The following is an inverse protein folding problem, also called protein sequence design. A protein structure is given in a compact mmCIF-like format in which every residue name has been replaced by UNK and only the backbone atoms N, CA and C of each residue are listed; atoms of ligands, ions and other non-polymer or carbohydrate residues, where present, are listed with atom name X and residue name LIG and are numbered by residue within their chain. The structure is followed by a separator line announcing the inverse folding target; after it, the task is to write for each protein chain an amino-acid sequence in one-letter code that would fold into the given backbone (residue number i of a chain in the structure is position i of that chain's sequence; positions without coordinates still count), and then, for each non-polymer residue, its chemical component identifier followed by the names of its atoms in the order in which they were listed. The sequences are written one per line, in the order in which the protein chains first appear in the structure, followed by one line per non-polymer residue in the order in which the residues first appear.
data_IF_400799053520
#
_entry.id   IF_400799053520
#
_cell.length_a   1.000
_cell.length_b   1.000
_cell.length_c   1.000
_cell.angle_alpha   90.00
_cell.angle_beta   90.00
_cell.angle_gamma   90.00
#
_symmetry.space_group_name_H-M   'P 1'
#
loop_
_entity.id
_entity.type
_entity.pdbx_description
1 polymer ?
#
# COMPACT_ATOMS: atom_id res chain seq x y z
N UNK A 1 41.07 -7.00 -20.69
CA UNK A 1 40.61 -5.92 -20.25
C UNK A 1 39.49 -6.10 -19.74
N UNK A 2 39.03 -6.14 -18.60
CA UNK A 2 37.25 -6.49 -18.59
C UNK A 2 36.78 -5.34 -18.23
N UNK A 3 35.63 -5.24 -18.94
CA UNK A 3 34.93 -3.86 -18.76
C UNK A 3 33.86 -4.47 -18.21
N UNK A 4 33.80 -3.91 -16.81
CA UNK A 4 32.79 -3.95 -15.94
C UNK A 4 31.79 -3.31 -16.27
N UNK A 5 30.81 -3.25 -17.06
CA UNK A 5 29.51 -2.68 -16.58
C UNK A 5 28.68 -2.29 -15.63
N UNK A 6 29.03 -1.46 -14.49
CA UNK A 6 28.30 -1.12 -13.54
C UNK A 6 26.74 -0.30 -13.65
N UNK A 7 26.04 -1.93 -13.20
CA UNK A 7 24.46 -1.25 -13.92
C UNK A 7 23.82 -0.41 -12.58
N UNK A 8 23.79 0.62 -12.52
CA UNK A 8 23.75 1.61 -11.75
C UNK A 8 21.91 0.90 -11.00
N UNK A 9 21.74 0.66 -10.29
CA UNK A 9 20.24 0.15 -9.58
C UNK A 9 20.16 1.92 -8.85
N UNK A 10 19.18 2.58 -9.96
CA UNK A 10 18.49 3.30 -8.48
C UNK A 10 17.57 2.85 -7.85
N UNK A 11 18.40 3.16 -6.92
CA UNK A 11 17.72 2.88 -5.41
C UNK A 11 16.51 4.38 -5.76
N UNK A 12 15.05 3.90 -6.13
CA UNK A 12 14.00 4.70 -6.52
C UNK A 12 13.70 4.43 -4.87
N UNK A 13 14.07 5.26 -3.63
CA UNK A 13 13.42 5.41 -2.76
C UNK A 13 12.34 5.38 -3.39
N UNK A 14 10.89 4.71 -2.60
CA UNK A 14 9.43 5.60 -2.94
C UNK A 14 9.07 6.50 -1.57
N UNK A 15 8.18 7.48 -2.36
CA UNK A 15 8.13 8.82 -1.56
C UNK A 15 6.66 8.06 -0.46
N UNK A 16 7.52 7.54 0.78
CA UNK A 16 6.60 7.42 2.04
C UNK A 16 5.96 8.63 2.71
N UNK A 17 4.97 8.75 3.22
CA UNK A 17 4.57 9.73 3.96
C UNK A 17 4.81 9.14 5.15
N UNK A 18 5.10 9.47 6.34
CA UNK A 18 5.37 8.97 7.44
C UNK A 18 4.18 8.18 8.21
N UNK A 19 3.01 8.68 7.25
CA UNK A 19 1.93 7.41 8.11
C UNK A 19 0.92 6.91 6.27
N UNK A 20 1.19 5.45 6.61
CA UNK A 20 0.87 5.09 5.44
C UNK A 20 -0.73 4.76 5.67
N UNK A 21 -2.01 4.77 5.16
CA UNK A 21 -3.01 3.89 5.80
C UNK A 21 -3.07 2.61 4.95
N UNK A 22 -3.70 1.47 6.53
CA UNK A 22 -4.12 0.40 6.07
C UNK A 22 -5.52 -0.49 6.25
N UNK A 23 -5.56 -1.09 6.27
CA UNK A 23 -7.15 -1.99 6.73
C UNK A 23 -6.48 -3.69 7.15
N UNK A 24 -6.92 -4.06 8.44
CA UNK A 24 -6.05 -5.47 8.20
C UNK A 24 -7.56 -5.88 9.26
N UNK A 25 -8.11 -6.81 9.21
CA UNK A 25 -8.75 -7.78 10.22
C UNK A 25 -8.19 -8.50 11.44
N UNK A 26 -8.65 -8.36 12.58
CA UNK A 26 -7.92 -8.96 13.94
C UNK A 26 -7.49 -10.28 13.54
N UNK A 27 -8.54 -11.41 13.19
CA UNK A 27 -7.74 -12.29 12.89
C UNK A 27 -8.42 -12.81 11.48
N UNK A 28 -7.32 -13.37 10.42
CA UNK A 28 -7.19 -13.16 9.06
C UNK A 28 -7.63 -14.96 8.78
N UNK A 29 -7.85 -15.57 9.69
CA UNK A 29 -8.93 -16.96 10.30
C UNK A 29 -9.40 -17.42 11.02
N UNK A 30 -10.75 -17.71 11.01
CA UNK A 30 -11.72 -17.71 12.63
C UNK A 30 -12.87 -18.82 12.01
N UNK A 31 -13.85 -19.06 13.21
CA UNK A 31 -14.67 -19.35 13.25
C UNK A 31 -16.00 -18.85 13.75
N UNK A 32 -15.68 -17.70 14.15
CA UNK A 32 -16.56 -16.70 14.77
C UNK A 32 -17.07 -15.96 13.45
N UNK A 33 -18.92 -16.14 13.89
CA UNK A 33 -20.11 -15.33 12.91
C UNK A 33 -19.13 -13.44 13.00
N UNK A 34 -18.54 -13.11 13.38
CA UNK A 34 -18.44 -11.72 13.39
C UNK A 34 -16.60 -11.49 13.69
N UNK A 35 -15.66 -10.78 13.08
CA UNK A 35 -14.42 -9.98 13.24
C UNK A 35 -14.31 -8.42 13.32
N UNK A 36 -13.70 -8.27 14.12
CA UNK A 36 -13.51 -6.70 14.18
C UNK A 36 -12.55 -6.79 12.74
N UNK A 37 -12.80 -5.45 12.34
CA UNK A 37 -11.99 -4.76 11.21
C UNK A 37 -11.33 -3.37 11.64
N UNK A 38 -10.03 -3.34 11.51
CA UNK A 38 -9.70 -1.88 11.93
C UNK A 38 -8.79 -1.64 10.47
N UNK A 39 -9.05 0.07 10.31
CA UNK A 39 -8.70 0.96 9.65
C UNK A 39 -7.93 2.13 10.12
N UNK A 40 -6.52 2.73 9.73
CA UNK A 40 -6.09 3.70 10.01
C UNK A 40 -4.53 4.19 9.44
N UNK A 41 -3.75 5.21 9.66
CA UNK A 41 -2.49 5.45 9.41
C UNK A 41 -1.60 4.81 10.54
N UNK A 42 -0.52 4.80 9.88
CA UNK A 42 0.62 4.48 11.11
C UNK A 42 1.98 3.97 10.05
N UNK A 43 2.73 4.90 10.93
CA UNK A 43 4.48 5.07 10.25
C UNK A 43 4.86 3.66 10.60
N UNK A 44 4.53 2.71 11.46
CA UNK A 44 5.22 1.12 11.71
C UNK A 44 3.82 0.36 11.02
N UNK A 45 3.97 -0.43 10.26
CA UNK A 45 3.32 -1.20 9.50
C UNK A 45 2.32 -2.06 10.48
N UNK A 46 1.25 -1.71 10.72
CA UNK A 46 -0.44 -2.12 10.93
C UNK A 46 -0.37 -2.03 12.77
N UNK A 47 0.36 -0.81 12.90
CA UNK A 47 0.59 0.05 14.30
C UNK A 47 -0.29 1.67 14.37
N UNK A 48 -1.24 1.34 14.66
CA UNK A 48 -2.51 2.45 13.90
C UNK A 48 -1.83 3.72 15.25
N UNK A 49 -1.78 4.93 14.64
CA UNK A 49 -1.92 6.35 15.62
C UNK A 49 -2.74 6.84 15.30
N UNK A 50 -3.56 7.05 13.80
CA UNK A 50 -4.57 7.75 13.33
C UNK A 50 -5.61 7.22 12.58
N UNK A 51 -6.61 7.85 13.08
CA UNK A 51 -8.05 7.13 12.44
C UNK A 51 -8.17 7.10 11.06
N UNK A 52 -8.59 6.18 9.96
CA UNK A 52 -9.23 6.36 8.75
C UNK A 52 -10.40 6.90 8.80
N UNK A 53 -10.36 8.52 8.66
CA UNK A 53 -11.30 9.43 8.82
C UNK A 53 -12.66 9.24 7.19
N UNK A 54 -14.14 8.81 7.34
CA UNK A 54 -14.69 8.90 6.71
C UNK A 54 -14.89 7.54 5.60
N UNK A 55 -14.31 6.66 6.08
CA UNK A 55 -13.72 5.10 5.74
C UNK A 55 -15.05 4.53 5.34
N UNK A 56 -15.45 3.53 4.53
CA UNK A 56 -16.38 3.11 4.36
C UNK A 56 -15.68 1.15 4.40
N UNK A 57 -16.08 0.51 4.42
CA UNK A 57 -15.47 -0.59 4.24
C UNK A 57 -16.50 -2.03 3.05
N UNK A 58 -16.10 -2.10 1.97
CA UNK A 58 -16.46 -2.56 1.13
C UNK A 58 -15.96 -4.30 1.91
N UNK A 59 -16.99 -5.36 1.65
CA UNK A 59 -16.57 -6.70 2.09
C UNK A 59 -17.53 -7.18 0.56
N UNK A 60 -16.43 -8.24 0.21
CA UNK A 60 -17.10 -8.84 -0.74
C UNK A 60 -17.03 -9.97 -0.39
N UNK A 61 -18.52 -10.74 -0.39
CA UNK A 61 -18.59 -11.94 0.36
C UNK A 61 -17.56 -13.10 -0.50
N UNK A 62 -17.83 -14.54 0.09
CA UNK A 62 -17.37 -15.26 -0.49
C UNK A 62 -18.04 -16.21 -1.89
N UNK A 63 -19.15 -15.49 -1.52
CA UNK A 63 -20.60 -15.79 -2.97
C UNK A 63 -20.32 -14.86 -4.03
N UNK A 64 -19.00 -13.44 -3.83
CA UNK A 64 -18.96 -12.34 -4.60
C UNK A 64 -20.07 -11.23 -4.47
N UNK A 65 -20.62 -11.48 -3.73
CA UNK A 65 -21.52 -10.35 -3.12
C UNK A 65 -20.93 -9.03 -2.05
N UNK A 66 -21.17 -7.95 -2.79
CA UNK A 66 -20.48 -6.58 -2.05
C UNK A 66 -21.43 -5.71 -0.93
N UNK A 67 -20.57 -5.59 -0.12
CA UNK A 67 -21.50 -5.51 1.02
C UNK A 67 -20.82 -4.19 1.38
N UNK A 68 -21.68 -2.96 1.58
CA UNK A 68 -20.69 -1.74 3.27
C UNK A 68 -21.16 -1.28 4.05
N UNK A 69 -20.10 -1.73 5.03
CA UNK A 69 -20.16 -1.95 6.35
C UNK A 69 -19.78 -0.21 6.54
N UNK A 70 -20.53 0.19 8.10
CA UNK A 70 -20.24 1.56 7.98
C UNK A 70 -18.97 1.25 9.67
N UNK A 71 -18.37 2.08 9.71
CA UNK A 71 -17.64 1.97 10.87
C UNK A 71 -18.59 1.97 12.08
N UNK A 72 -18.18 1.36 13.05
CA UNK A 72 -18.99 1.00 14.84
C UNK A 72 -18.62 1.72 15.16
N UNK A 73 -17.12 2.26 15.19
CA UNK A 73 -16.83 3.14 16.07
C UNK A 73 -15.29 3.92 15.48
N UNK A 74 -15.48 5.02 15.99
CA UNK A 74 -14.08 6.19 15.03
C UNK A 74 -13.51 6.94 16.47
N UNK A 75 -12.36 6.27 16.57
CA UNK A 75 -11.66 6.92 17.89
C UNK A 75 -10.31 7.53 17.05
N UNK A 76 -9.66 8.27 18.09
CA UNK A 76 -8.63 8.72 17.41
C UNK A 76 -7.07 8.21 16.55
N UNK A 77 -7.17 7.51 17.03
CA UNK A 77 -5.93 6.62 16.57
C UNK A 77 -6.38 5.54 15.13
N UNK A 78 -7.68 4.96 15.67
CA UNK A 78 -8.15 3.61 14.40
C UNK A 78 -9.89 4.43 14.50
N UNK A 79 -10.20 3.63 13.58
CA UNK A 79 -11.41 3.00 12.79
C UNK A 79 -11.58 1.77 12.69
N UNK A 80 -12.82 1.57 13.43
CA UNK A 80 -13.27 0.11 13.63
C UNK A 80 -14.74 0.01 13.27
N UNK A 81 -14.68 -1.53 12.38
CA UNK A 81 -15.94 -2.38 11.85
C UNK A 81 -16.02 -3.02 12.59
N UNK A 82 -16.94 -4.04 12.51
CA UNK A 82 -17.59 -4.99 12.94
C UNK A 82 -18.24 -5.73 11.74
N UNK A 83 -17.58 -6.90 11.55
CA UNK A 83 -17.55 -7.54 10.04
C UNK A 83 -18.62 -8.79 10.28
N UNK A 84 -19.87 -8.80 9.73
CA UNK A 84 -20.42 -10.22 9.93
C UNK A 84 -20.15 -11.23 8.32
N UNK A 85 -19.95 -12.47 9.30
CA UNK A 85 -19.79 -13.50 8.17
C UNK A 85 -20.57 -14.86 8.05
N UNK A 86 -21.62 -14.68 7.56
CA UNK A 86 -22.64 -15.63 7.57
C UNK A 86 -22.42 -16.87 6.67
N UNK A 87 -21.44 -16.31 6.43
CA UNK A 87 -20.94 -17.69 5.65
C UNK A 87 -19.75 -18.73 5.08
N UNK A 88 -19.27 -19.57 5.49
CA UNK A 88 -18.19 -20.01 5.21
C UNK A 88 -17.45 -19.87 4.42
N UNK A 89 -15.58 -19.46 4.28
CA UNK A 89 -15.36 -19.28 2.87
C UNK A 89 -14.23 -17.70 2.76
N UNK A 90 -13.48 -17.57 2.06
CA UNK A 90 -13.06 -15.63 1.88
C UNK A 90 -13.73 -14.43 1.73
N UNK A 91 -13.59 -13.70 2.63
CA UNK A 91 -13.95 -12.19 2.27
C UNK A 91 -12.87 -11.41 1.74
N UNK A 92 -13.15 -10.50 0.84
CA UNK A 92 -12.19 -9.30 0.76
C UNK A 92 -12.47 -8.26 1.22
N UNK A 93 -12.01 -7.59 1.94
CA UNK A 93 -12.44 -5.93 2.63
C UNK A 93 -11.45 -5.31 2.11
N UNK A 94 -12.04 -4.09 1.88
CA UNK A 94 -11.49 -3.21 1.21
C UNK A 94 -11.75 -1.85 1.37
N UNK A 95 -11.08 -0.92 1.86
CA UNK A 95 -11.37 0.57 1.67
C UNK A 95 -10.38 1.13 0.71
N UNK A 96 -10.36 2.69 0.90
CA UNK A 96 -10.09 3.61 0.16
C UNK A 96 -9.18 4.68 1.14
N UNK A 97 -8.55 5.54 0.59
CA UNK A 97 -7.94 6.63 1.76
C UNK A 97 -7.66 7.74 0.15
N UNK A 98 -7.24 8.64 0.15
CA UNK A 98 -6.88 9.97 -0.83
C UNK A 98 -5.79 11.08 -0.69
N UNK A 99 -5.00 11.49 -0.75
CA UNK A 99 -4.29 12.52 -0.14
C UNK A 99 -3.68 13.24 -0.97
N UNK A 100 -4.22 14.23 -1.44
CA UNK A 100 -3.62 15.75 -2.23
C UNK A 100 -1.95 15.38 -2.59
N UNK A 101 -1.46 15.72 -2.91
CA UNK A 101 -0.08 16.08 -3.30
C UNK A 101 0.68 17.32 -4.22
N UNK A 102 1.64 18.16 -3.95
CA UNK A 102 1.73 19.78 -4.88
C UNK A 102 3.24 18.60 -4.65
N UNK A 103 3.20 19.12 -6.50
CA UNK A 103 4.79 19.11 -6.95
C UNK A 103 4.88 20.27 -7.74
N UNK A 104 6.69 20.91 -7.42
CA UNK A 104 7.34 21.66 -8.54
C UNK A 104 8.03 21.59 -9.76
N UNK A 105 8.09 22.07 -10.46
CA UNK A 105 9.50 21.51 -11.10
C UNK A 105 10.89 22.58 -11.21
N UNK A 106 11.23 22.18 -10.94
CA UNK A 106 13.27 22.65 -10.61
C UNK A 106 14.01 22.16 -11.19
N UNK A 107 15.28 22.44 -11.79
CA UNK A 107 16.28 22.01 -12.52
C UNK A 107 16.14 20.65 -13.37
N UNK A 108 15.04 20.60 -14.16
CA UNK A 108 14.40 20.40 -15.08
C UNK A 108 13.76 18.72 -14.41
N UNK A 109 13.35 18.21 -12.96
CA UNK A 109 12.46 17.81 -12.50
C UNK A 109 11.75 18.12 -12.09
N UNK A 110 10.58 17.31 -11.70
CA UNK A 110 9.53 17.50 -10.82
C UNK A 110 9.62 16.86 -9.52
N UNK A 111 9.19 17.79 -8.24
CA UNK A 111 9.82 17.41 -7.05
C UNK A 111 8.40 17.43 -5.72
N UNK A 112 8.16 16.74 -5.31
CA UNK A 112 7.33 17.27 -4.06
C UNK A 112 7.57 18.35 -3.43
N UNK A 113 6.59 18.58 -3.45
CA UNK A 113 6.50 20.51 -2.84
C UNK A 113 5.45 19.85 -1.54
N UNK A 114 6.27 21.25 -0.51
CA UNK A 114 5.40 21.12 1.09
C UNK A 114 5.27 22.85 0.93
N UNK A 115 4.24 23.64 0.98
CA UNK A 115 4.29 24.79 1.41
C UNK A 115 4.63 24.76 3.05
N UNK A 116 5.89 25.00 3.45
CA UNK A 116 5.95 25.09 4.90
C UNK A 116 7.44 25.81 4.81
N UNK A 117 7.57 27.01 6.22
CA UNK A 117 8.36 27.64 6.69
C UNK A 117 9.81 26.61 6.59
N UNK A 118 10.99 27.44 6.37
CA UNK A 118 12.21 26.77 6.78
C UNK A 118 12.28 26.25 8.15
N UNK A 119 11.91 27.06 9.28
CA UNK A 119 12.02 26.66 10.53
C UNK A 119 11.33 25.41 10.63
N UNK A 120 10.37 25.08 9.69
CA UNK A 120 9.59 23.98 10.39
C UNK A 120 9.81 22.45 9.73
N UNK A 121 11.11 22.82 8.51
CA UNK A 121 11.46 21.92 7.63
C UNK A 121 12.50 21.21 8.33
N UNK A 122 12.91 19.60 8.15
CA UNK A 122 14.44 19.29 8.20
C UNK A 122 15.28 19.74 7.15
N UNK A 123 16.56 19.53 7.48
CA UNK A 123 17.38 20.16 6.68
C UNK A 123 17.26 19.55 4.80
N UNK A 124 17.35 20.06 4.08
CA UNK A 124 17.50 19.86 2.88
C UNK A 124 18.14 18.87 2.22
N UNK A 125 19.32 18.42 3.25
CA UNK A 125 19.74 17.13 3.06
C UNK A 125 19.21 15.70 3.34
N UNK A 126 18.27 15.69 3.88
CA UNK A 126 17.57 14.99 5.16
C UNK A 126 16.32 14.62 4.22
N UNK A 127 15.57 15.70 3.18
CA UNK A 127 14.74 15.54 2.91
C UNK A 127 14.53 15.59 1.46
N UNK A 128 13.49 14.91 0.91
CA UNK A 128 13.42 14.58 -0.98
C UNK A 128 12.64 15.34 -1.56
N UNK A 129 12.11 16.78 -0.52
CA UNK A 129 10.92 17.03 -1.38
C UNK A 129 11.30 18.36 -1.42
N UNK A 130 10.78 19.92 -1.89
CA UNK A 130 11.13 20.92 -2.08
C UNK A 130 10.27 21.80 -1.22
N UNK A 131 10.94 22.74 -0.45
CA UNK A 131 9.85 23.78 0.20
C UNK A 131 10.05 25.12 -0.17
N UNK A 132 9.30 26.59 -0.24
CA UNK A 132 9.98 27.67 -0.69
C UNK A 132 11.24 28.14 -0.63
N UNK A 133 11.37 27.92 0.35
CA UNK A 133 12.72 28.29 0.56
C UNK A 133 14.05 27.81 -0.35
N UNK A 134 13.76 26.63 -1.13
CA UNK A 134 15.21 25.99 -1.39
C UNK A 134 14.70 26.19 -3.44
N UNK A 135 13.78 27.39 -3.65
CA UNK A 135 13.36 27.35 -5.23
C UNK A 135 14.15 29.03 -5.16
N UNK A 136 14.48 29.51 -6.74
CA UNK A 136 15.22 30.88 -6.67
C UNK A 136 13.89 31.50 -7.24
N UNK A 137 12.86 31.13 -7.22
CA UNK A 137 11.57 32.04 -7.64
C UNK A 137 10.60 31.95 -6.36
N UNK A 138 10.32 33.45 -6.82
CA UNK A 138 9.26 33.97 -5.43
C UNK A 138 7.98 33.72 -6.02
N UNK A 139 7.63 33.31 -7.42
CA UNK A 139 6.04 32.46 -7.92
C UNK A 139 6.48 31.12 -8.08
N UNK A 140 5.94 30.35 -7.48
CA UNK A 140 5.58 29.02 -7.04
C UNK A 140 4.76 28.56 -8.05
N UNK A 141 4.75 27.73 -9.14
CA UNK A 141 3.98 27.15 -9.79
C UNK A 141 3.93 25.66 -9.47
N UNK A 142 2.89 25.60 -9.09
CA UNK A 142 2.82 23.78 -8.46
C UNK A 142 1.72 22.81 -9.38
N UNK A 143 2.06 22.19 -10.10
CA UNK A 143 0.85 21.23 -10.25
C UNK A 143 0.53 20.02 -8.84
N UNK A 144 -1.33 20.15 -9.04
CA UNK A 144 -1.83 18.81 -8.08
C UNK A 144 -2.15 17.78 -8.74
N UNK A 145 -1.66 16.81 -7.84
CA UNK A 145 -2.07 15.40 -8.24
C UNK A 145 -3.13 14.53 -6.74
N UNK A 146 -3.46 14.07 -7.23
CA UNK A 146 -4.00 12.97 -5.62
C UNK A 146 -3.33 11.47 -5.89
N UNK A 147 -2.88 11.17 -4.96
CA UNK A 147 -2.89 10.00 -4.56
C UNK A 147 -3.39 9.21 -3.92
N UNK A 148 -4.11 8.23 -4.29
CA UNK A 148 -5.44 7.33 -4.00
C UNK A 148 -4.76 6.02 -3.47
N UNK A 149 -5.31 5.35 -2.84
CA UNK A 149 -4.94 3.67 -1.81
C UNK A 149 -6.15 3.21 -2.28
N UNK A 150 -5.79 1.83 -2.45
CA UNK A 150 -6.51 0.98 -2.45
C UNK A 150 -6.10 -0.17 -1.23
N UNK A 151 -6.85 -0.05 0.09
CA UNK A 151 -6.37 -1.14 1.11
C UNK A 151 -7.42 -2.00 1.09
N UNK A 152 -6.71 -3.21 0.91
CA UNK A 152 -7.19 -4.46 0.81
C UNK A 152 -6.94 -5.68 2.42
N UNK A 153 -7.92 -6.29 2.30
CA UNK A 153 -7.13 -7.56 3.50
C UNK A 153 -8.11 -8.55 2.97
N UNK A 154 -7.72 -9.86 3.53
CA UNK A 154 -8.36 -11.10 3.55
C UNK A 154 -8.61 -11.83 4.84
N UNK A 155 -10.16 -12.70 4.96
CA UNK A 155 -10.79 -12.94 5.71
C UNK A 155 -11.30 -14.18 5.47
N UNK A 156 -10.70 -15.13 6.39
CA UNK A 156 -11.44 -16.74 5.87
C UNK A 156 -12.13 -16.96 7.03
N UNK A 157 -13.70 -17.36 7.00
CA UNK A 157 -14.66 -18.23 8.22
C UNK A 157 -14.09 -19.75 7.65
N UNK A 158 -13.88 -20.46 8.46
CA UNK A 158 -13.43 -21.85 8.75
C UNK A 158 -12.46 -22.03 7.66
N UNK A 159 -13.20 -22.52 6.43
CA UNK A 159 -12.24 -22.91 4.82
C UNK A 159 -11.84 -21.93 4.24
N UNK A 160 -10.82 -21.75 3.71
CA UNK A 160 -10.50 -20.77 2.28
C UNK A 160 -11.62 -21.15 1.06
N UNK A 161 -11.76 -20.23 0.28
CA UNK A 161 -13.09 -20.41 -0.86
C UNK A 161 -12.17 -19.52 -2.00
N UNK A 162 -12.08 -19.86 -3.25
CA UNK A 162 -11.74 -19.06 -4.72
C UNK A 162 -12.70 -17.75 -4.82
N UNK A 163 -11.57 -16.92 -4.96
CA UNK A 163 -11.29 -15.26 -4.72
C UNK A 163 -11.76 -14.46 -6.15
N UNK A 164 -12.92 -13.58 -6.59
CA UNK A 164 -12.77 -12.95 -7.52
C UNK A 164 -12.25 -11.63 -7.02
N UNK A 165 -10.97 -11.09 -7.63
CA UNK A 165 -10.67 -9.49 -7.18
C UNK A 165 -11.41 -8.68 -8.00
N UNK A 166 -11.45 -7.61 -7.04
CA UNK A 166 -12.67 -6.53 -6.97
C UNK A 166 -11.74 -5.86 -8.40
N UNK A 167 -12.20 -4.74 -9.57
CA UNK A 167 -12.07 -4.17 -10.07
C UNK A 167 -11.26 -2.86 -9.78
N UNK A 168 -10.19 -3.03 -9.38
CA UNK A 168 -9.34 -1.63 -8.85
C UNK A 168 -8.41 -0.97 -9.78
N UNK A 169 -7.65 -0.08 -9.37
CA UNK A 169 -6.75 0.75 -10.39
C UNK A 169 -5.40 -0.27 -10.82
N UNK A 170 -4.97 -0.54 -9.69
CA UNK A 170 -3.59 -1.47 -9.32
C UNK A 170 -4.21 -2.99 -8.68
N UNK A 171 -4.52 -3.90 -9.33
CA UNK A 171 -4.44 -4.90 -8.59
C UNK A 171 -3.61 -6.14 -8.64
N UNK A 172 -3.75 -6.62 -7.39
CA UNK A 172 -2.46 -7.97 -6.59
C UNK A 172 -3.14 -9.11 -6.71
N UNK A 173 -2.63 -10.13 -7.69
CA UNK A 173 -3.13 -11.14 -7.74
C UNK A 173 -1.99 -12.48 -7.16
N UNK A 174 -1.74 -13.28 -6.06
CA UNK A 174 -1.67 -14.36 -5.25
C UNK A 174 -1.20 -16.02 -6.19
N UNK A 175 -0.04 -16.41 -6.50
CA UNK A 175 -0.35 -17.41 -6.97
C UNK A 175 -0.69 -18.55 -5.83
N UNK A 176 -0.71 -18.53 -4.97
CA UNK A 176 -1.19 -19.08 -3.79
C UNK A 176 -2.42 -18.18 -2.85
N UNK A 177 -2.79 -19.01 -2.65
CA UNK A 177 -4.31 -18.18 -1.44
C UNK A 177 -4.07 -16.99 -0.65
N UNK A 178 -4.41 -15.86 -0.60
CA UNK A 178 -3.70 -15.11 0.72
C UNK A 178 -3.51 -15.35 2.24
N UNK A 179 -4.68 -16.05 2.21
CA UNK A 179 -5.39 -16.54 3.92
C UNK A 179 -3.82 -18.11 4.12
N UNK A 180 -3.49 -18.73 2.72
CA UNK A 180 -2.62 -19.83 2.84
C UNK A 180 -1.31 -19.64 2.48
N UNK A 181 -0.81 -17.90 2.68
CA UNK A 181 0.88 -18.08 2.50
C UNK A 181 1.70 -18.72 3.90
N UNK A 182 2.45 -19.80 3.54
CA UNK A 182 3.69 -19.90 4.47
C UNK A 182 4.62 -19.26 4.88
N UNK A 183 5.48 -18.74 6.13
CA UNK A 183 6.63 -18.87 5.94
C UNK A 183 7.86 -19.18 5.23
N UNK A 184 8.43 -19.14 4.90
CA UNK A 184 9.62 -19.38 3.73
C UNK A 184 9.09 -20.12 2.36
N UNK A 185 8.14 -20.03 1.61
CA UNK A 185 7.54 -20.47 0.93
C UNK A 185 8.05 -19.29 -0.51
N UNK A 186 8.56 -19.46 -1.51
CA UNK A 186 8.16 -18.76 -2.52
C UNK A 186 6.94 -18.65 -3.27
N UNK A 187 6.16 -17.50 -3.56
CA UNK A 187 5.13 -17.22 -3.68
C UNK A 187 5.22 -16.02 -4.91
N UNK A 188 4.27 -15.89 -6.15
CA UNK A 188 4.66 -15.08 -7.30
C UNK A 188 3.42 -14.27 -7.45
N UNK A 189 3.97 -12.74 -7.21
CA UNK A 189 2.85 -11.89 -7.84
C UNK A 189 2.49 -11.51 -9.22
N UNK A 190 0.91 -11.38 -10.04
CA UNK A 190 1.22 -10.57 -10.69
C UNK A 190 0.12 -9.70 -10.43
N UNK A 191 1.24 -8.27 -10.96
CA UNK A 191 0.42 -7.32 -10.86
C UNK A 191 -0.27 -6.64 -12.07
N UNK A 192 -1.10 -6.14 -12.07
CA UNK A 192 -1.79 -5.50 -13.37
C UNK A 192 -2.21 -3.80 -13.31
N UNK A 193 -2.39 -3.38 -14.40
CA UNK A 193 -3.13 -1.97 -13.93
C UNK A 193 -4.08 -1.95 -14.60
N UNK A 194 -5.15 -1.56 -14.89
CA UNK A 194 -6.78 -0.97 -15.58
C UNK A 194 -6.58 -2.58 -16.86
N UNK A 195 -6.13 -3.83 -16.21
CA UNK A 195 -6.18 -5.38 -16.81
C UNK A 195 -5.16 -5.29 -17.33
N UNK A 196 -4.15 -4.26 -17.49
CA UNK A 196 -2.99 -4.77 -18.48
C UNK A 196 -1.60 -5.15 -17.54
N UNK A 197 -0.87 -5.89 -17.86
CA UNK A 197 0.69 -6.25 -17.10
C UNK A 197 1.55 -5.02 -16.74
N UNK A 198 1.52 -4.56 -15.01
CA UNK A 198 2.15 -3.35 -15.15
C UNK A 198 3.79 -3.87 -14.83
N UNK A 199 4.53 -3.56 -15.79
CA UNK A 199 6.01 -3.52 -15.84
C UNK A 199 6.45 -2.61 -14.69
N UNK A 200 7.37 -3.46 -14.31
CA UNK A 200 8.56 -2.63 -13.15
C UNK A 200 7.59 -2.02 -11.76
N UNK A 201 6.75 -2.34 -11.83
CA UNK A 201 5.58 -1.92 -10.67
C UNK A 201 7.18 -1.93 -9.15
N UNK A 202 6.48 -1.65 -8.61
CA UNK A 202 7.82 -1.27 -7.25
C UNK A 202 7.02 -1.82 -6.29
N UNK A 203 7.38 -3.32 -5.26
CA UNK A 203 6.39 -3.85 -4.58
C UNK A 203 7.58 -3.21 -3.23
N UNK A 204 6.75 -3.48 -2.10
CA UNK A 204 7.46 -2.48 -0.96
C UNK A 204 6.40 -3.70 0.38
N UNK A 205 7.73 -4.87 0.89
CA UNK A 205 7.22 -5.59 2.03
C UNK A 205 7.40 -4.92 3.60
N UNK A 206 6.59 -4.87 4.26
CA UNK A 206 7.22 -4.79 5.94
C UNK A 206 5.92 -5.74 6.36
N UNK A 207 7.03 -6.23 7.61
CA UNK A 207 6.56 -7.03 8.82
C UNK A 207 5.58 -5.84 9.24
N UNK A 208 4.73 -6.21 10.65
CA UNK A 208 4.07 -5.62 11.44
C UNK A 208 5.17 -4.87 12.38
N UNK A 209 5.09 -3.71 12.71
CA UNK A 209 5.94 -3.01 13.70
C UNK A 209 7.12 -2.35 12.97
N UNK A 210 7.52 -2.80 11.57
CA UNK A 210 8.57 -1.96 10.30
C UNK A 210 8.20 -0.70 9.51
N UNK A 211 9.24 -0.08 10.31
CA UNK A 211 9.15 1.54 9.18
C UNK A 211 9.37 1.09 7.91
N UNK A 212 8.88 2.07 7.03
CA UNK A 212 9.61 2.58 5.58
C UNK A 212 10.70 2.05 5.41
N UNK A 213 11.43 2.64 6.14
CA UNK A 213 13.33 3.05 5.83
C UNK A 213 13.63 0.85 5.95
N UNK A 214 12.41 0.33 6.98
CA UNK A 214 12.88 -0.99 6.90
C UNK A 214 12.36 -2.25 5.79
N UNK A 215 11.51 -1.80 4.97
CA UNK A 215 10.68 -2.10 3.80
C UNK A 215 11.85 -2.69 2.91
N UNK A 216 11.76 -3.75 2.76
CA UNK A 216 12.16 -4.84 1.62
C UNK A 216 11.83 -4.60 0.35
N UNK A 217 12.39 -4.11 -0.28
CA UNK A 217 12.06 -3.07 -1.87
C UNK A 217 11.98 -4.12 -2.99
N UNK A 218 11.00 -4.77 -3.66
CA UNK A 218 11.24 -5.53 -5.24
C UNK A 218 10.71 -4.65 -6.33
N UNK A 219 11.31 -5.58 -7.40
CA UNK A 219 10.32 -4.30 -8.48
C UNK A 219 9.64 -5.58 -9.12
N UNK A 220 8.73 -5.60 -10.37
CA UNK A 220 7.89 -6.79 -10.63
C UNK A 220 9.03 -6.33 -12.20
N UNK A 221 9.13 -7.51 -12.94
CA UNK A 221 9.37 -7.91 -14.34
C UNK A 221 8.57 -6.51 -15.44
N UNK A 222 8.90 -7.31 -16.89
CA UNK A 222 8.13 -6.50 -17.65
C UNK A 222 7.09 -6.98 -17.63
N UNK A 223 6.79 -8.25 -17.41
CA UNK A 223 5.31 -8.76 -17.33
C UNK A 223 4.57 -8.73 -15.69
N UNK A 224 4.88 -7.86 -15.27
CA UNK A 224 4.15 -7.59 -13.40
C UNK A 224 4.67 -8.35 -13.16
N UNK A 225 5.07 -9.51 -13.33
CA UNK A 225 6.04 -10.75 -12.09
C UNK A 225 6.80 -9.98 -11.46
N UNK A 226 6.72 -10.43 -10.13
CA UNK A 226 7.87 -10.71 -8.71
C UNK A 226 7.56 -11.97 -8.18
N UNK A 227 8.03 -12.63 -7.50
CA UNK A 227 8.84 -13.34 -6.84
C UNK A 227 8.95 -12.58 -5.05
N UNK A 228 8.08 -13.95 -4.22
CA UNK A 228 8.34 -13.14 -2.95
C UNK A 228 8.40 -14.27 -1.75
N UNK A 229 9.10 -13.76 -0.69
CA UNK A 229 9.21 -14.70 0.20
C UNK A 229 9.04 -14.25 1.62
N UNK A 230 8.62 -14.46 2.33
CA UNK A 230 8.45 -14.01 3.72
C UNK A 230 9.21 -14.75 4.52
N UNK A 231 10.21 -13.99 5.12
CA UNK A 231 10.95 -14.58 5.98
C UNK A 231 10.56 -15.54 7.25
N UNK A 232 9.75 -15.03 7.96
CA UNK A 232 9.09 -15.84 8.97
C UNK A 232 7.56 -15.20 9.06
N UNK A 233 6.85 -16.28 9.75
CA UNK A 233 5.34 -16.12 10.10
C UNK A 233 5.51 -14.68 10.93
N UNK A 234 3.29 -14.23 10.58
CA UNK A 234 3.14 -13.05 10.92
C UNK A 234 2.82 -12.09 10.38
N UNK A 235 2.05 -10.91 10.74
CA UNK A 235 1.63 -10.08 9.92
C UNK A 235 2.37 -9.00 9.26
N UNK A 236 2.22 -9.07 7.29
CA UNK A 236 2.83 -8.27 6.80
C UNK A 236 2.00 -7.16 5.99
N UNK A 237 2.26 -5.51 5.51
CA UNK A 237 1.88 -5.07 4.91
C UNK A 237 2.86 -4.83 3.51
N UNK A 238 1.80 -5.47 2.29
CA UNK A 238 2.36 -4.99 1.24
C UNK A 238 1.87 -4.02 0.25
N UNK A 239 3.03 -3.42 0.03
CA UNK A 239 2.70 -2.17 -1.00
C UNK A 239 2.64 -1.98 -2.34
N UNK A 240 2.25 -1.87 -3.65
CA UNK A 240 2.07 -2.00 -4.76
C UNK A 240 1.70 -0.48 -5.49
N UNK A 241 2.64 -0.17 -6.07
CA UNK A 241 2.64 1.16 -6.84
C UNK A 241 3.37 0.89 -8.17
N UNK A 242 2.89 2.17 -9.23
CA UNK A 242 3.51 2.22 -10.23
C UNK A 242 4.80 3.46 -10.23
N UNK A 243 5.91 3.12 -11.17
CA UNK A 243 6.95 3.81 -11.22
C UNK A 243 7.03 5.36 -11.40
N UNK A 244 7.52 5.91 -10.50
CA UNK A 244 7.47 7.51 -10.62
C UNK A 244 8.39 7.88 -11.30
N UNK A 245 8.25 8.62 -12.57
CA UNK A 245 8.92 9.08 -13.64
C UNK A 245 9.30 10.93 -13.24
N UNK A 246 10.21 11.07 -12.25
CA UNK A 246 10.30 12.56 -12.17
C UNK A 246 10.48 13.94 -13.27
N UNK A 247 11.23 13.22 -14.35
CA UNK A 247 11.59 14.03 -15.49
C UNK A 247 9.99 14.16 -16.25
N UNK A 248 9.19 13.46 -15.98
CA UNK A 248 7.58 13.59 -16.89
C UNK A 248 7.10 14.46 -15.50
N UNK A 249 5.75 15.37 -16.08
CA UNK A 249 4.73 15.78 -15.26
C UNK A 249 3.94 14.79 -14.69
N UNK A 250 3.71 15.06 -13.45
CA UNK A 250 3.50 14.24 -12.81
C UNK A 250 1.44 13.92 -12.45
N UNK A 251 1.49 12.42 -12.31
CA UNK A 251 -0.05 12.24 -12.64
C UNK A 251 -0.96 12.08 -11.19
N UNK A 252 -1.75 11.77 -10.93
CA UNK A 252 -2.50 11.00 -10.10
C UNK A 252 -1.77 9.50 -10.06
N UNK A 253 -1.63 9.07 -8.79
CA UNK A 253 -0.58 8.21 -8.10
C UNK A 253 -1.67 7.39 -8.01
N UNK A 254 -1.30 5.56 -8.22
CA UNK A 254 -2.23 4.92 -7.69
C UNK A 254 -1.54 3.60 -7.06
N UNK A 255 -2.07 3.39 -5.99
CA UNK A 255 -1.57 2.61 -4.43
C UNK A 255 -2.37 1.32 -4.33
N UNK A 256 -1.85 -0.43 -3.94
CA UNK A 256 -2.65 -1.13 -3.48
C UNK A 256 -2.12 -1.27 -2.68
N UNK A 257 -2.27 -1.36 -0.77
CA UNK A 257 -2.06 -1.78 -0.29
C UNK A 257 -2.43 -2.89 0.95
N UNK A 258 -1.67 -4.13 0.47
CA UNK A 258 -2.65 -5.38 1.30
C UNK A 258 -2.08 -5.65 2.36
N UNK A 259 -3.27 -6.04 3.52
CA UNK A 259 -2.61 -6.46 4.83
C UNK A 259 -3.08 -7.95 4.75
N UNK A 260 -1.77 -8.75 5.23
CA UNK A 260 -1.64 -10.49 4.73
C UNK A 260 -0.97 -10.85 6.46
N UNK A 261 -1.91 -11.84 6.29
CA UNK A 261 -1.06 -12.95 7.40
C UNK A 261 -0.27 -14.41 6.70
N UNK A 262 0.72 -14.32 7.37
CA UNK A 262 1.58 -15.58 6.63
C UNK A 262 1.50 -16.54 8.02
N UNK A 263 1.44 -17.82 7.28
CA UNK A 263 1.39 -19.15 8.65
C UNK A 263 3.15 -19.41 8.72
N UNK A 264 3.13 -20.26 10.14
CA UNK A 264 4.18 -20.92 9.60
C UNK A 264 4.27 -22.29 8.80
N UNK A 265 5.53 -22.56 8.63
CA UNK A 265 5.25 -23.80 8.00
C UNK A 265 4.69 -25.52 8.17
#
# INVERSE_FOLDING_TARGET
MNKFLILSLAFACSYSFAHEPYVAPLAYKTEQTQVPVIAGYAEEALNSEYALKDANLTVITPKNELKTVKPEALHKSVTVFDVDLPDEGTYILQTQASYPLSYVYDQKTWHLFFDMPADKAPPKAEREYLIPADLKTKTIKTEQVTREWTLQSYLSKGKVSDIQLPNTPIKVNFSVHPNLIKAAQSIKLSVTEKGQPLAYAEVNLREKGTTDKQAQPFKADNKGQVELKFPKAGEYLLEVTTPVDLKLKPKNQNYTIVSLNVLAQ
#
